data_IF_281330794551
#
_entry.id   IF_281330794551
#
_cell.length_a   1.000
_cell.length_b   1.000
_cell.length_c   1.000
_cell.angle_alpha   90.00
_cell.angle_beta   90.00
_cell.angle_gamma   90.00
#
_symmetry.space_group_name_H-M   'P 1'
#
loop_
_entity.id
_entity.type
_entity.pdbx_description
1 polymer ?
#
# COMPACT_ATOMS: atom_id res chain seq x y z
N UNK A 1 -27.60 -88.36 -21.16
CA UNK A 1 -27.61 -86.55 -21.54
C UNK A 1 -26.58 -86.08 -20.67
N UNK A 2 -25.61 -86.11 -20.82
CA UNK A 2 -24.54 -85.02 -21.06
C UNK A 2 -24.30 -83.85 -19.72
N UNK A 3 -23.28 -84.53 -19.20
CA UNK A 3 -21.80 -83.96 -19.04
C UNK A 3 -21.87 -82.28 -19.12
N UNK A 4 -20.94 -81.93 -18.55
CA UNK A 4 -20.61 -80.43 -18.12
C UNK A 4 -19.89 -79.89 -19.23
N UNK A 5 -19.47 -79.10 -19.56
CA UNK A 5 -18.49 -77.83 -19.68
C UNK A 5 -18.77 -76.42 -20.04
N UNK A 6 -17.99 -75.55 -19.64
CA UNK A 6 -17.84 -74.21 -20.02
C UNK A 6 -17.43 -73.38 -21.27
N UNK A 7 -17.57 -72.09 -21.63
CA UNK A 7 -16.50 -71.05 -21.55
C UNK A 7 -17.19 -69.56 -21.21
N UNK A 8 -16.17 -68.00 -21.36
CA UNK A 8 -15.15 -68.09 -21.03
C UNK A 8 -14.86 -66.81 -19.85
N UNK A 9 -13.89 -66.35 -19.75
CA UNK A 9 -13.23 -65.05 -19.02
C UNK A 9 -13.33 -63.85 -19.97
N UNK A 10 -13.55 -62.75 -19.50
CA UNK A 10 -12.62 -61.42 -20.07
C UNK A 10 -12.91 -60.78 -18.39
N UNK A 11 -11.84 -60.21 -17.62
CA UNK A 11 -10.40 -59.58 -18.33
C UNK A 11 -10.44 -58.09 -17.95
N UNK A 12 -10.65 -57.09 -17.19
CA UNK A 12 -10.36 -55.98 -17.03
C UNK A 12 -10.35 -55.92 -15.58
N UNK A 13 -9.06 -55.60 -14.99
CA UNK A 13 -8.87 -54.89 -13.75
C UNK A 13 -9.10 -53.71 -14.00
N UNK A 14 -9.29 -52.84 -13.29
CA UNK A 14 -10.03 -51.62 -13.08
C UNK A 14 -9.12 -50.79 -11.55
N UNK A 15 -7.88 -50.54 -12.26
CA UNK A 15 -7.40 -50.42 -10.66
C UNK A 15 -7.85 -48.88 -10.30
N UNK A 16 -8.59 -49.08 -9.65
CA UNK A 16 -9.46 -47.75 -9.04
C UNK A 16 -8.23 -47.02 -8.59
N UNK A 17 -8.19 -45.53 -8.45
CA UNK A 17 -6.98 -44.28 -7.96
C UNK A 17 -8.00 -43.99 -6.46
N UNK A 18 -6.82 -44.10 -5.36
CA UNK A 18 -7.31 -43.87 -3.97
C UNK A 18 -8.33 -42.13 -4.26
N UNK A 19 -9.18 -41.97 -3.59
CA UNK A 19 -10.02 -40.90 -3.80
C UNK A 19 -9.20 -39.45 -3.73
N UNK A 20 -8.41 -39.64 -2.38
CA UNK A 20 -7.53 -38.68 -1.98
C UNK A 20 -6.61 -37.85 -3.13
N UNK A 21 -5.97 -38.74 -4.11
CA UNK A 21 -5.20 -38.54 -5.30
C UNK A 21 -5.90 -37.65 -6.42
N UNK A 22 -7.09 -38.65 -6.46
CA UNK A 22 -8.07 -37.18 -7.16
C UNK A 22 -8.71 -35.88 -7.33
N UNK A 23 -9.24 -35.81 -5.75
CA UNK A 23 -9.32 -34.50 -5.06
C UNK A 23 -8.10 -33.59 -5.21
N UNK A 24 -6.75 -34.39 -4.75
CA UNK A 24 -5.78 -33.02 -4.99
C UNK A 24 -5.55 -32.62 -6.25
N UNK A 25 -5.60 -33.24 -7.22
CA UNK A 25 -5.38 -33.36 -8.46
C UNK A 25 -6.44 -32.34 -9.14
N UNK A 26 -7.98 -32.50 -9.14
CA UNK A 26 -8.98 -31.33 -9.38
C UNK A 26 -8.63 -30.49 -8.90
N UNK A 27 -8.33 -30.10 -7.43
CA UNK A 27 -8.13 -29.00 -6.70
C UNK A 27 -6.45 -28.27 -7.58
N UNK A 28 -5.86 -29.08 -7.68
CA UNK A 28 -4.67 -28.42 -8.72
C UNK A 28 -5.07 -27.91 -9.78
N UNK A 29 -5.78 -28.21 -10.98
CA UNK A 29 -6.20 -27.60 -11.89
C UNK A 29 -7.01 -26.64 -11.67
N UNK A 30 -7.85 -26.97 -10.85
CA UNK A 30 -8.96 -25.83 -10.19
C UNK A 30 -8.09 -24.21 -9.92
N UNK A 31 -7.05 -24.60 -9.76
CA UNK A 31 -5.88 -23.56 -8.83
C UNK A 31 -5.10 -23.27 -10.12
N UNK A 32 -4.68 -23.57 -11.12
CA UNK A 32 -3.93 -23.13 -12.40
C UNK A 32 -5.06 -22.12 -13.20
N UNK A 33 -6.13 -22.87 -13.56
CA UNK A 33 -7.70 -22.49 -14.40
C UNK A 33 -8.04 -21.53 -13.74
N UNK A 34 -8.08 -21.01 -12.54
CA UNK A 34 -8.35 -20.06 -11.66
C UNK A 34 -7.58 -18.95 -11.42
N UNK A 35 -5.91 -19.12 -11.58
CA UNK A 35 -5.29 -18.42 -11.62
C UNK A 35 -4.92 -17.61 -13.00
N UNK A 36 -5.13 -18.62 -14.04
CA UNK A 36 -4.87 -18.00 -15.55
C UNK A 36 -6.10 -17.08 -15.48
N UNK A 37 -7.77 -17.53 -15.38
CA UNK A 37 -8.47 -16.27 -15.30
C UNK A 37 -8.14 -15.41 -14.77
N UNK A 38 -7.79 -14.99 -12.89
CA UNK A 38 -7.61 -14.19 -12.17
C UNK A 38 -6.54 -13.01 -12.99
N UNK A 39 -5.50 -13.64 -13.47
CA UNK A 39 -4.84 -12.74 -14.16
C UNK A 39 -4.89 -12.01 -15.55
N UNK A 40 -5.71 -13.16 -16.04
CA UNK A 40 -6.20 -12.46 -17.71
C UNK A 40 -7.26 -11.28 -17.06
N UNK A 41 -8.05 -11.50 -16.27
CA UNK A 41 -9.23 -10.60 -15.61
C UNK A 41 -8.73 -9.53 -15.07
N UNK A 42 -7.18 -9.39 -14.38
CA UNK A 42 -6.68 -8.44 -14.02
C UNK A 42 -5.83 -7.62 -14.71
N UNK A 43 -5.20 -8.14 -15.99
CA UNK A 43 -5.17 -7.87 -16.67
C UNK A 43 -5.39 -6.58 -17.79
N UNK A 44 -6.83 -7.67 -18.26
CA UNK A 44 -8.07 -6.56 -18.51
C UNK A 44 -8.59 -5.58 -18.26
N UNK A 45 -8.99 -5.55 -16.46
CA UNK A 45 -9.59 -4.59 -16.14
C UNK A 45 -8.25 -3.33 -15.86
N UNK A 46 -7.15 -3.52 -15.50
CA UNK A 46 -6.36 -2.54 -15.16
C UNK A 46 -5.57 -1.80 -16.82
N UNK A 47 -5.98 -2.75 -17.97
CA UNK A 47 -6.05 -2.30 -19.55
C UNK A 47 -7.49 -1.00 -19.63
N UNK A 48 -8.22 -1.21 -19.25
CA UNK A 48 -9.77 -1.10 -19.51
C UNK A 48 -9.89 0.12 -18.58
N UNK A 49 -9.03 0.17 -17.49
CA UNK A 49 -8.63 1.29 -16.76
C UNK A 49 -7.97 2.39 -16.71
N UNK A 50 -6.78 1.80 -17.76
CA UNK A 50 -6.38 2.96 -18.22
C UNK A 50 -6.35 3.38 -20.00
N UNK A 51 -7.78 3.03 -20.27
CA UNK A 51 -8.60 3.98 -21.22
C UNK A 51 -7.94 3.08 -22.62
N UNK A 52 -7.59 2.35 -22.63
CA UNK A 52 -6.26 1.85 -23.77
C UNK A 52 -7.19 0.79 -24.58
N UNK A 53 -8.51 0.37 -24.23
CA UNK A 53 -9.03 -1.05 -24.20
C UNK A 53 -10.62 -0.57 -24.78
N UNK A 54 -10.95 -0.69 -25.50
CA UNK A 54 -12.66 -0.64 -25.49
C UNK A 54 -13.71 -1.57 -24.48
N UNK A 55 -14.83 -1.40 -24.43
CA UNK A 55 -15.40 -2.53 -23.56
C UNK A 55 -16.09 -3.37 -24.41
N UNK A 56 -15.52 -3.28 -25.66
CA UNK A 56 -16.27 -4.69 -26.61
C UNK A 56 -15.43 -5.74 -26.59
N UNK A 57 -13.83 -5.33 -26.43
CA UNK A 57 -12.86 -5.79 -26.57
C UNK A 57 -12.23 -6.46 -24.42
N UNK A 58 -12.80 -5.63 -23.92
CA UNK A 58 -12.65 -6.19 -22.95
C UNK A 58 -13.68 -7.57 -22.65
N UNK A 59 -15.04 -7.33 -23.00
CA UNK A 59 -15.56 -8.56 -23.26
C UNK A 59 -15.54 -9.68 -23.87
N UNK A 60 -14.41 -9.73 -24.94
CA UNK A 60 -14.32 -10.11 -25.75
C UNK A 60 -12.76 -11.33 -25.06
N UNK A 61 -11.97 -10.12 -24.48
CA UNK A 61 -10.70 -10.87 -23.59
C UNK A 61 -11.45 -11.90 -22.48
N UNK A 62 -12.32 -11.53 -21.70
CA UNK A 62 -13.44 -11.94 -20.52
C UNK A 62 -14.04 -13.57 -21.34
N UNK A 63 -14.82 -13.09 -22.48
CA UNK A 63 -15.08 -14.55 -22.98
C UNK A 63 -14.42 -15.69 -23.60
N UNK A 64 -13.07 -14.64 -24.33
CA UNK A 64 -11.81 -15.88 -24.46
C UNK A 64 -11.00 -16.55 -23.15
N UNK A 65 -11.04 -15.69 -22.14
CA UNK A 65 -10.68 -16.27 -20.71
C UNK A 65 -11.51 -17.47 -20.04
N UNK A 66 -13.05 -17.68 -20.19
CA UNK A 66 -13.60 -18.38 -19.56
C UNK A 66 -13.88 -19.58 -20.59
N UNK A 67 -13.66 -19.00 -22.19
CA UNK A 67 -13.44 -20.16 -22.93
C UNK A 67 -12.23 -21.16 -22.89
N UNK A 68 -11.01 -20.67 -22.71
CA UNK A 68 -9.83 -21.48 -22.35
C UNK A 68 -9.84 -21.68 -20.99
N UNK A 69 -10.78 -21.45 -19.95
CA UNK A 69 -11.06 -21.96 -18.28
C UNK A 69 -11.57 -23.46 -18.60
N UNK A 70 -12.87 -23.00 -19.54
CA UNK A 70 -13.63 -24.72 -19.60
C UNK A 70 -13.19 -25.54 -20.93
N UNK A 71 -12.35 -25.10 -21.45
CA UNK A 71 -11.03 -25.78 -22.75
C UNK A 71 -10.64 -26.89 -21.51
N UNK A 72 -10.06 -25.98 -20.54
CA UNK A 72 -8.56 -26.35 -19.77
C UNK A 72 -9.40 -27.95 -18.62
N UNK A 73 -10.89 -27.39 -18.29
CA UNK A 73 -11.41 -28.21 -17.36
C UNK A 73 -12.19 -29.35 -18.60
N UNK A 74 -12.52 -29.27 -19.95
CA UNK A 74 -12.64 -30.48 -20.55
C UNK A 74 -11.68 -31.03 -20.86
N UNK A 75 -10.73 -30.45 -20.71
CA UNK A 75 -9.00 -31.57 -20.93
C UNK A 75 -8.76 -32.14 -19.35
N UNK A 76 -8.47 -31.51 -18.55
CA UNK A 76 -8.67 -32.07 -17.36
C UNK A 76 -9.57 -33.38 -17.46
N UNK A 77 -10.80 -33.24 -17.85
CA UNK A 77 -11.84 -34.40 -17.61
C UNK A 77 -11.53 -35.54 -18.16
N UNK A 78 -10.99 -35.23 -19.32
CA UNK A 78 -10.62 -36.23 -20.54
C UNK A 78 -9.56 -36.79 -20.13
N UNK A 79 -8.26 -36.09 -19.54
CA UNK A 79 -7.13 -36.52 -18.85
C UNK A 79 -7.15 -36.87 -17.68
N UNK A 80 -7.97 -36.84 -16.74
CA UNK A 80 -8.59 -38.08 -15.47
C UNK A 80 -8.86 -39.35 -15.96
N UNK A 81 -9.27 -39.29 -16.87
CA UNK A 81 -10.08 -40.52 -17.73
C UNK A 81 -8.77 -41.94 -18.21
N UNK A 82 -7.65 -41.32 -18.83
CA UNK A 82 -6.97 -41.69 -19.57
C UNK A 82 -5.60 -41.81 -19.53
N UNK A 83 -5.17 -41.47 -18.60
CA UNK A 83 -3.20 -41.64 -18.55
C UNK A 83 -2.09 -43.01 -17.11
N UNK A 84 -1.64 -43.30 -17.84
CA UNK A 84 -0.93 -44.67 -17.13
C UNK A 84 0.35 -43.51 -16.28
N UNK A 85 0.44 -43.75 -15.10
CA UNK A 85 1.67 -43.19 -14.11
C UNK A 85 2.72 -42.51 -14.63
N UNK A 86 3.19 -43.60 -15.95
CA UNK A 86 4.54 -42.62 -16.41
C UNK A 86 4.70 -40.99 -16.85
N UNK A 87 3.49 -40.82 -16.96
CA UNK A 87 3.47 -39.45 -17.97
C UNK A 87 2.91 -38.57 -16.55
N UNK A 88 2.70 -38.49 -15.37
CA UNK A 88 2.57 -37.84 -14.17
C UNK A 88 4.27 -36.71 -14.38
N UNK A 89 5.20 -37.32 -14.39
CA UNK A 89 6.44 -36.13 -14.26
C UNK A 89 6.53 -35.05 -15.02
N UNK A 90 6.18 -35.09 -16.33
CA UNK A 90 6.02 -34.16 -17.60
C UNK A 90 4.79 -33.56 -17.39
N UNK A 91 3.59 -33.79 -16.44
CA UNK A 91 2.76 -32.65 -16.34
C UNK A 91 3.06 -32.11 -15.61
N UNK A 92 4.01 -32.54 -14.22
CA UNK A 92 4.42 -31.15 -13.16
C UNK A 92 5.50 -30.58 -13.57
N UNK A 93 6.29 -31.10 -14.39
CA UNK A 93 7.16 -30.11 -14.90
C UNK A 93 6.08 -28.56 -15.79
N UNK A 94 5.44 -29.31 -16.60
CA UNK A 94 4.95 -28.27 -17.86
C UNK A 94 4.84 -27.13 -16.43
N UNK A 95 3.89 -27.67 -15.40
CA UNK A 95 3.02 -27.18 -14.82
C UNK A 95 4.14 -26.06 -13.88
N UNK A 96 4.99 -26.52 -13.26
CA UNK A 96 5.99 -25.44 -12.47
C UNK A 96 6.92 -25.00 -13.89
N UNK A 97 7.00 -25.11 -15.15
CA UNK A 97 7.35 -23.98 -16.01
C UNK A 97 6.37 -22.89 -16.35
N UNK A 98 4.37 -23.53 -16.57
CA UNK A 98 3.55 -22.56 -16.22
C UNK A 98 4.11 -21.47 -15.27
N UNK A 99 4.18 -21.87 -13.49
CA UNK A 99 4.11 -21.14 -12.71
C UNK A 99 5.19 -20.22 -12.83
N UNK A 100 6.37 -20.56 -13.54
CA UNK A 100 7.60 -20.08 -13.36
C UNK A 100 7.47 -18.70 -14.19
N UNK A 101 6.89 -19.18 -15.39
CA UNK A 101 6.52 -18.30 -16.50
C UNK A 101 5.51 -17.09 -16.13
N UNK A 102 4.65 -17.43 -15.19
CA UNK A 102 3.62 -16.42 -15.08
C UNK A 102 4.11 -15.56 -13.98
N UNK A 103 5.07 -16.16 -13.04
CA UNK A 103 6.27 -15.16 -12.08
C UNK A 103 6.44 -14.54 -12.83
N UNK A 104 7.50 -15.01 -14.04
CA UNK A 104 8.24 -14.15 -14.52
C UNK A 104 7.59 -13.10 -15.44
N UNK A 105 6.51 -13.55 -15.90
CA UNK A 105 5.66 -12.19 -16.55
C UNK A 105 5.07 -11.30 -15.51
N UNK A 106 4.85 -11.52 -14.33
CA UNK A 106 4.11 -10.62 -13.41
C UNK A 106 5.77 -9.44 -13.01
N UNK A 107 6.54 -10.34 -13.24
CA UNK A 107 8.22 -9.65 -12.18
C UNK A 107 7.83 -8.51 -13.45
N UNK A 108 8.10 -9.15 -14.43
CA UNK A 108 8.85 -8.09 -16.06
C UNK A 108 7.31 -7.27 -15.96
N UNK A 109 6.22 -7.34 -16.06
CA UNK A 109 5.19 -6.67 -15.62
C UNK A 109 5.10 -5.17 -14.72
N UNK A 110 5.47 -5.65 -13.55
CA UNK A 110 6.18 -4.70 -12.22
C UNK A 110 7.25 -3.92 -12.95
N UNK A 111 8.50 -4.45 -13.51
CA UNK A 111 9.43 -4.03 -13.92
C UNK A 111 9.51 -2.87 -14.53
N UNK A 112 8.62 -3.34 -15.78
CA UNK A 112 7.78 -2.23 -16.75
C UNK A 112 6.94 -0.88 -16.04
N UNK A 113 6.38 -1.48 -15.34
CA UNK A 113 5.67 -0.03 -14.55
C UNK A 113 6.44 0.19 -13.92
N UNK A 114 7.43 -0.21 -12.54
CA UNK A 114 8.50 1.13 -12.45
C UNK A 114 9.10 1.80 -13.31
N UNK A 115 9.55 1.34 -13.84
CA UNK A 115 10.56 2.11 -15.28
C UNK A 115 9.32 3.65 -15.87
N UNK A 116 8.02 2.76 -16.25
CA UNK A 116 7.09 3.79 -16.57
C UNK A 116 6.33 4.99 -15.72
N UNK A 117 6.19 4.54 -14.34
CA UNK A 117 5.72 5.18 -13.55
C UNK A 117 6.99 4.62 -11.66
N UNK A 118 7.62 5.40 -11.87
CA UNK A 118 8.84 5.24 -11.03
C UNK A 118 8.63 6.32 -9.35
N UNK A 119 7.74 7.16 -9.78
CA UNK A 119 7.67 7.84 -8.52
C UNK A 119 8.50 8.47 -8.12
N UNK A 120 8.84 8.55 -6.58
CA UNK A 120 10.00 9.02 -5.89
C UNK A 120 11.33 8.22 -6.12
N UNK A 121 10.94 7.09 -6.90
CA UNK A 121 12.05 6.10 -7.41
C UNK A 121 12.83 6.81 -8.74
N UNK A 122 12.16 7.99 -9.29
CA UNK A 122 13.03 8.80 -9.87
C UNK A 122 14.14 9.50 -9.28
N UNK A 123 14.23 9.89 -8.27
CA UNK A 123 14.69 10.50 -7.02
C UNK A 123 16.26 10.24 -7.12
N UNK A 124 15.67 8.66 -5.98
CA UNK A 124 16.88 8.32 -4.82
C UNK A 124 17.57 7.09 -6.29
N UNK A 125 17.02 6.46 -7.47
CA UNK A 125 17.86 5.43 -8.27
C UNK A 125 17.91 6.14 -9.68
N UNK A 126 17.95 7.24 -9.27
CA UNK A 126 18.05 8.59 -11.12
C UNK A 126 17.38 8.16 -12.55
N UNK A 127 16.02 7.76 -11.70
CA UNK A 127 15.44 7.27 -12.91
C UNK A 127 14.61 8.28 -13.83
N UNK A 128 14.80 7.96 -14.80
CA UNK A 128 13.87 9.40 -16.18
C UNK A 128 12.83 8.45 -16.46
N UNK A 129 11.59 9.62 -15.57
CA UNK A 129 10.65 8.57 -16.57
C UNK A 129 10.32 8.79 -18.12
N UNK A 130 9.78 8.35 -18.73
CA UNK A 130 9.25 8.28 -19.71
C UNK A 130 8.38 9.31 -20.26
N UNK A 131 8.84 9.64 -21.04
CA UNK A 131 7.54 11.02 -21.51
C UNK A 131 6.87 10.87 -22.90
N UNK A 132 5.43 11.18 -22.38
CA UNK A 132 4.40 11.34 -23.52
C UNK A 132 3.56 9.91 -23.18
N UNK A 133 3.21 9.71 -22.03
CA UNK A 133 2.71 8.82 -21.46
C UNK A 133 1.23 9.73 -20.45
N UNK A 134 0.13 8.85 -20.10
CA UNK A 134 -0.62 9.58 -19.20
C UNK A 134 -0.13 9.00 -18.01
N UNK A 135 -0.20 10.19 -16.82
CA UNK A 135 -0.30 9.79 -15.48
C UNK A 135 -0.66 8.30 -14.77
N UNK A 136 -0.10 7.92 -13.83
CA UNK A 136 -0.59 6.87 -13.19
C UNK A 136 -2.12 6.52 -12.82
N UNK A 137 -2.33 7.81 -12.08
CA UNK A 137 -3.63 8.27 -12.00
C UNK A 137 -4.49 8.94 -13.10
N UNK A 138 -5.99 8.63 -13.11
CA UNK A 138 -7.15 9.38 -13.53
C UNK A 138 -7.34 10.39 -12.91
N UNK A 139 -7.68 11.45 -13.91
CA UNK A 139 -8.01 12.83 -12.64
C UNK A 139 -9.47 12.31 -11.18
N UNK A 140 -9.84 11.23 -11.88
CA UNK A 140 -11.41 10.76 -11.14
C UNK A 140 -10.81 9.56 -10.17
N UNK A 141 -9.69 8.91 -10.26
CA UNK A 141 -9.25 8.06 -9.40
C UNK A 141 -8.34 8.91 -8.39
N UNK A 142 -7.30 9.70 -8.92
CA UNK A 142 -6.40 10.00 -7.90
C UNK A 142 -7.41 11.18 -6.36
N UNK A 143 -8.41 11.12 -6.55
CA UNK A 143 -9.39 12.20 -5.62
C UNK A 143 -9.33 11.02 -4.44
N UNK A 144 -9.56 9.93 -5.40
CA UNK A 144 -10.11 8.77 -4.24
C UNK A 144 -8.55 7.88 -3.85
N UNK A 145 -7.58 8.05 -3.98
CA UNK A 145 -5.88 7.58 -4.16
C UNK A 145 -5.70 8.02 -2.55
N UNK A 146 -6.42 7.05 -1.80
CA UNK A 146 -6.31 7.13 -0.11
C UNK A 146 -5.64 5.98 0.55
N UNK A 147 -5.07 5.73 1.85
CA UNK A 147 -4.62 4.21 2.52
C UNK A 147 -5.92 3.54 2.67
N UNK A 148 -5.63 2.48 2.35
CA UNK A 148 -6.81 1.48 2.05
C UNK A 148 -7.45 1.18 3.70
N UNK A 149 -7.02 1.66 4.59
CA UNK A 149 -8.07 1.93 6.02
C UNK A 149 -9.10 2.75 5.50
N UNK A 150 -8.99 3.20 4.86
CA UNK A 150 -10.15 4.58 4.85
C UNK A 150 -11.30 4.12 4.41
N UNK A 151 -11.64 2.59 3.74
CA UNK A 151 -12.43 1.58 3.08
C UNK A 151 -13.24 1.09 4.24
N UNK A 152 -12.67 1.09 5.83
CA UNK A 152 -13.36 1.10 6.92
C UNK A 152 -13.65 1.97 8.00
N UNK A 153 -14.89 1.88 8.01
CA UNK A 153 -15.48 3.01 9.29
C UNK A 153 -15.28 2.87 10.27
N UNK A 154 -14.61 1.39 10.76
CA UNK A 154 -14.18 1.03 11.94
C UNK A 154 -13.38 1.92 12.24
N UNK A 155 -12.26 1.70 11.55
CA UNK A 155 -10.61 2.29 11.63
C UNK A 155 -10.94 3.96 11.47
N UNK A 156 -12.02 4.23 11.52
CA UNK A 156 -11.82 5.92 11.64
C UNK A 156 -12.73 6.81 12.67
N UNK A 157 -11.80 7.85 13.67
CA UNK A 157 -12.85 8.50 14.64
C UNK A 157 -12.75 9.72 14.30
N UNK A 158 -13.67 10.44 13.39
CA UNK A 158 -13.85 11.89 12.68
C UNK A 158 -14.28 12.73 13.49
N UNK A 159 -15.62 12.04 13.94
CA UNK A 159 -16.99 12.75 15.01
C UNK A 159 -16.27 12.40 16.15
N UNK A 160 -15.58 11.74 16.47
CA UNK A 160 -15.87 10.78 17.99
C UNK A 160 -14.38 11.22 19.01
N UNK A 161 -14.62 11.07 20.31
CA UNK A 161 -13.92 10.94 21.01
C UNK A 161 -13.60 9.27 21.37
N UNK A 162 -14.14 8.47 21.38
CA UNK A 162 -13.62 7.31 21.64
C UNK A 162 -12.44 6.74 20.53
N UNK A 163 -11.50 6.11 21.55
CA UNK A 163 -10.42 5.46 21.13
C UNK A 163 -10.62 4.65 20.02
N UNK A 164 -10.61 4.28 18.32
CA UNK A 164 -10.74 3.37 17.58
C UNK A 164 -9.44 2.54 17.09
N UNK A 165 -9.25 1.63 16.95
CA UNK A 165 -7.87 0.87 16.59
C UNK A 165 -8.21 0.05 15.53
N UNK A 166 -7.14 -0.04 14.66
CA UNK A 166 -7.03 -0.90 13.07
C UNK A 166 -6.08 -1.64 13.76
N UNK A 167 -5.69 -2.73 13.03
CA UNK A 167 -4.25 -3.26 13.06
C UNK A 167 -3.41 -4.19 11.58
N UNK A 168 -2.76 -3.60 11.18
CA UNK A 168 -1.75 -4.20 9.96
C UNK A 168 -0.07 -4.68 10.10
N UNK A 169 -0.02 -5.57 8.99
CA UNK A 169 1.44 -5.62 9.02
C UNK A 169 1.11 -7.06 9.57
N UNK A 170 2.65 -7.12 10.46
CA UNK A 170 2.65 -8.30 11.31
C UNK A 170 1.75 -8.48 12.32
N UNK A 171 0.25 -8.86 12.90
CA UNK A 171 -0.36 -8.73 13.86
C UNK A 171 -0.32 -9.73 14.87
N UNK A 172 0.87 -11.12 14.68
CA UNK A 172 0.83 -11.95 14.99
C UNK A 172 2.48 -12.40 15.33
N UNK A 173 2.63 -11.79 16.52
CA UNK A 173 4.49 -11.72 17.43
C UNK A 173 4.71 -11.37 15.95
N UNK A 174 4.64 -9.62 16.38
CA UNK A 174 5.33 -8.97 15.88
C UNK A 174 6.80 -8.61 17.05
N UNK A 175 7.95 -7.95 16.39
CA UNK A 175 9.04 -7.34 16.71
C UNK A 175 9.09 -6.22 18.02
N UNK A 176 8.02 -5.17 16.86
CA UNK A 176 8.22 -3.99 17.24
C UNK A 176 6.39 -3.66 17.14
N UNK A 177 5.71 -2.75 17.86
CA UNK A 177 4.58 -2.41 17.47
C UNK A 177 4.53 -0.70 17.27
N UNK A 178 4.37 -0.10 15.81
CA UNK A 178 4.28 1.36 15.47
C UNK A 178 2.72 1.75 15.23
N UNK A 179 2.28 2.78 16.16
CA UNK A 179 1.02 3.50 16.26
C UNK A 179 1.20 4.36 15.51
N UNK A 180 0.51 4.58 14.65
CA UNK A 180 0.08 5.97 13.59
C UNK A 180 -0.97 6.80 13.79
N UNK A 181 -0.46 7.84 14.18
CA UNK A 181 -1.38 8.89 15.17
C UNK A 181 -2.15 9.90 14.63
N UNK A 182 -3.18 10.27 14.98
CA UNK A 182 -3.90 11.30 14.33
C UNK A 182 -4.78 11.78 13.32
N UNK A 183 -4.20 12.46 12.75
CA UNK A 183 -4.96 13.20 11.19
C UNK A 183 -4.56 12.56 10.08
N UNK A 184 -5.13 13.11 8.78
CA UNK A 184 -5.02 12.63 7.59
C UNK A 184 -3.74 12.83 6.97
N UNK A 185 -2.83 13.88 7.45
CA UNK A 185 -1.71 13.97 7.11
C UNK A 185 -0.35 12.98 7.47
N UNK A 186 -0.57 12.54 8.87
CA UNK A 186 -0.04 11.26 9.69
C UNK A 186 -0.39 10.08 8.62
N UNK A 187 -1.95 9.73 8.59
CA UNK A 187 -2.28 8.45 7.88
C UNK A 187 -2.01 8.42 6.39
N UNK A 188 -1.90 9.94 5.67
CA UNK A 188 -1.89 9.51 4.28
C UNK A 188 0.15 8.59 4.01
N UNK A 189 0.97 8.61 5.33
CA UNK A 189 2.38 7.98 5.22
C UNK A 189 1.76 6.72 5.61
N UNK A 190 0.78 5.77 5.31
CA UNK A 190 0.64 4.30 5.30
C UNK A 190 0.86 3.89 4.95
N UNK A 191 0.64 4.30 3.25
CA UNK A 191 0.90 3.12 2.15
C UNK A 191 2.54 3.46 1.99
N UNK A 192 3.46 3.84 2.19
CA UNK A 192 5.26 3.68 2.61
C UNK A 192 5.49 2.52 3.68
N UNK A 193 4.63 3.17 4.63
CA UNK A 193 4.90 2.23 6.10
C UNK A 193 4.75 0.80 5.90
N UNK A 194 3.28 0.22 5.61
CA UNK A 194 2.65 -0.72 5.38
C UNK A 194 3.60 -1.88 4.78
N UNK A 195 4.20 -1.88 3.51
CA UNK A 195 5.19 -2.38 2.96
C UNK A 195 6.56 -2.92 4.15
N UNK A 196 7.05 -2.11 4.60
CA UNK A 196 7.62 -2.24 5.68
C UNK A 196 7.63 -3.16 6.71
N UNK A 197 6.45 -3.19 7.13
CA UNK A 197 5.83 -3.66 7.89
C UNK A 197 6.15 -5.98 8.11
N UNK A 198 6.41 -6.25 7.20
CA UNK A 198 6.76 -7.46 6.46
C UNK A 198 8.35 -7.45 6.64
N UNK A 199 8.99 -6.71 6.12
CA UNK A 199 10.41 -6.83 6.10
C UNK A 199 11.01 -6.20 7.35
N UNK A 200 10.51 -5.49 8.19
CA UNK A 200 10.98 -4.98 9.63
C UNK A 200 10.44 -5.98 11.37
N UNK A 201 9.44 -6.47 10.12
CA UNK A 201 8.54 -7.59 11.36
C UNK A 201 7.53 -6.90 12.65
N UNK A 202 6.99 -5.64 12.14
CA UNK A 202 6.26 -5.11 13.05
C UNK A 202 4.59 -4.84 12.68
N UNK A 203 3.71 -4.54 13.41
CA UNK A 203 2.07 -4.30 13.66
C UNK A 203 2.08 -2.68 13.63
N UNK A 204 1.48 -2.12 12.60
CA UNK A 204 1.14 -1.18 12.90
C UNK A 204 -0.35 -0.78 13.09
N UNK A 205 -0.39 -0.23 14.48
CA UNK A 205 -1.82 0.38 15.04
C UNK A 205 -2.12 1.88 14.77
N UNK A 206 -3.19 1.69 13.96
CA UNK A 206 -3.78 2.89 13.26
C UNK A 206 -4.77 3.44 14.45
N UNK A 207 -4.63 4.86 14.62
CA UNK A 207 -5.63 5.55 15.49
C UNK A 207 -5.57 7.61 14.63
N UNK A 208 -6.77 7.03 13.72
CA UNK A 208 -6.95 8.02 13.00
C UNK A 208 -8.48 8.31 13.35
N UNK A 209 -8.37 10.38 13.30
CA UNK A 209 -9.60 10.70 13.26
C UNK A 209 -9.06 11.94 12.22
N UNK A 210 -9.71 11.54 11.68
CA UNK A 210 -9.95 12.65 10.31
C UNK A 210 -9.88 14.46 10.30
N UNK A 211 -9.29 14.95 10.17
CA UNK A 211 -9.44 15.97 10.78
C UNK A 211 -8.95 16.80 11.52
N UNK A 212 -7.99 16.52 12.34
CA UNK A 212 -7.67 16.04 13.98
C UNK A 212 -6.41 16.26 13.46
N UNK A 213 -5.06 16.53 14.88
CA UNK A 213 -3.61 16.43 14.68
C UNK A 213 -3.23 15.88 16.35
N UNK A 214 -2.20 15.57 16.31
CA UNK A 214 -1.78 15.06 17.74
C UNK A 214 -1.25 16.26 18.36
N UNK A 215 -2.18 17.31 18.74
CA UNK A 215 -1.87 18.14 20.04
C UNK A 215 -2.79 18.37 20.87
N UNK A 216 -2.63 19.35 22.34
CA UNK A 216 -3.67 19.12 23.02
C UNK A 216 -4.23 21.10 22.95
N UNK A 217 -3.60 21.69 22.43
CA UNK A 217 -3.52 22.60 21.96
C UNK A 217 -4.68 22.85 20.23
N UNK A 218 -5.45 24.05 20.12
CA UNK A 218 -6.16 24.77 19.07
C UNK A 218 -5.82 26.45 18.69
N UNK A 219 -4.98 26.91 18.96
CA UNK A 219 -4.44 27.98 19.57
C UNK A 219 -5.28 28.90 17.78
N UNK A 220 -5.28 28.54 16.91
CA UNK A 220 -6.23 29.39 15.34
C UNK A 220 -7.16 29.03 15.29
N UNK A 221 -8.19 27.79 16.71
CA UNK A 221 -9.88 27.20 16.32
C UNK A 221 -10.08 26.74 15.08
N UNK A 222 -9.25 25.84 14.33
CA UNK A 222 -9.21 25.16 13.51
C UNK A 222 -9.35 23.43 13.54
N UNK A 223 -9.24 23.21 14.85
CA UNK A 223 -9.89 21.82 15.57
C UNK A 223 -10.93 21.93 15.91
N UNK A 224 -12.12 20.67 15.99
CA UNK A 224 -12.99 20.38 16.90
C UNK A 224 -12.61 19.52 18.16
N UNK A 225 -13.59 20.39 19.11
CA UNK A 225 -13.40 19.88 20.55
C UNK A 225 -13.35 18.60 20.79
N UNK A 226 -13.84 18.07 19.84
CA UNK A 226 -13.99 16.48 20.20
C UNK A 226 -12.50 15.53 19.61
N UNK A 227 -11.61 16.66 18.92
CA UNK A 227 -10.35 16.28 18.17
C UNK A 227 -9.76 16.36 19.87
N UNK A 228 -9.50 17.68 20.62
CA UNK A 228 -8.92 17.74 21.81
C UNK A 228 -9.21 17.33 22.78
N UNK A 229 -10.70 16.46 22.55
CA UNK A 229 -10.63 15.46 24.41
C UNK A 229 -10.07 14.09 23.43
N UNK A 230 -10.14 13.66 22.03
CA UNK A 230 -9.82 12.75 21.54
C UNK A 230 -8.45 12.38 22.08
N UNK A 231 -7.52 13.69 21.39
CA UNK A 231 -6.55 13.55 21.82
C UNK A 231 -5.79 12.92 23.09
N UNK A 232 -6.57 13.48 24.42
CA UNK A 232 -6.32 13.29 25.24
C UNK A 232 -6.64 11.76 25.90
N UNK A 233 -7.78 11.68 25.19
CA UNK A 233 -7.93 9.92 25.61
C UNK A 233 -7.15 8.81 24.37
N UNK A 234 -6.53 9.58 23.67
CA UNK A 234 -5.34 8.61 22.30
C UNK A 234 -4.48 8.45 23.56
N UNK A 235 -3.58 9.85 24.40
CA UNK A 235 -2.13 9.79 25.58
C UNK A 235 -2.65 8.62 26.65
N UNK A 236 -3.69 8.35 26.86
CA UNK A 236 -4.13 7.27 28.05
C UNK A 236 -4.13 5.94 27.64
N UNK A 237 -4.33 5.67 26.20
CA UNK A 237 -4.40 4.36 25.68
C UNK A 237 -2.97 4.12 25.15
N UNK A 238 -2.47 4.97 24.51
CA UNK A 238 -0.87 4.85 24.31
C UNK A 238 0.26 4.31 25.45
N UNK A 239 0.08 5.03 27.03
CA UNK A 239 0.67 4.99 28.48
C UNK A 239 0.19 3.70 28.72
N UNK A 240 -1.17 2.87 28.39
CA UNK A 240 -1.85 1.61 28.98
C UNK A 240 -0.94 0.50 27.87
N UNK A 241 -0.42 0.87 26.59
CA UNK A 241 -0.36 -0.14 26.13
C UNK A 241 0.50 0.68 25.28
N UNK A 242 1.84 0.72 25.64
CA UNK A 242 2.77 1.50 24.93
C UNK A 242 3.62 0.56 23.76
N UNK A 243 3.29 1.77 22.64
CA UNK A 243 3.68 1.41 21.40
C UNK A 243 5.58 1.51 21.33
N UNK A 244 6.06 0.74 20.59
CA UNK A 244 7.86 1.17 20.08
C UNK A 244 7.90 2.29 19.61
N UNK A 245 6.98 3.01 18.34
CA UNK A 245 6.93 3.89 17.83
C UNK A 245 5.75 4.66 17.52
N UNK A 246 5.75 5.79 17.99
CA UNK A 246 4.90 6.98 17.67
C UNK A 246 4.80 7.64 16.50
N UNK A 247 4.45 7.35 15.21
CA UNK A 247 4.65 7.90 13.97
C UNK A 247 3.39 8.83 13.71
N UNK A 248 3.88 10.48 13.82
CA UNK A 248 3.06 11.66 13.99
C UNK A 248 3.59 12.62 12.78
N UNK A 249 2.98 14.03 12.78
CA UNK A 249 4.10 14.87 12.20
C UNK A 249 4.53 15.81 13.29
N UNK A 250 5.60 16.66 12.38
CA UNK A 250 6.38 17.45 13.67
C UNK A 250 6.04 19.10 12.97
N UNK A 251 5.06 19.28 11.77
CA UNK A 251 4.78 20.87 11.61
C UNK A 251 3.40 20.29 11.20
N UNK A 252 3.20 21.81 10.08
CA UNK A 252 1.57 22.17 10.15
C UNK A 252 1.57 22.62 8.33
N UNK A 253 2.00 21.71 7.63
CA UNK A 253 1.78 22.64 5.74
C UNK A 253 2.88 23.02 6.08
N UNK A 254 3.07 24.59 5.55
CA UNK A 254 4.58 25.07 5.33
C UNK A 254 4.80 26.09 6.12
N UNK A 255 4.42 25.78 7.50
CA UNK A 255 4.88 26.61 8.54
C UNK A 255 6.21 26.13 9.53
N UNK A 256 7.00 26.89 9.54
CA UNK A 256 8.90 27.00 10.13
C UNK A 256 8.72 26.24 11.14
N UNK A 257 7.88 25.97 12.11
CA UNK A 257 8.08 26.05 13.82
C UNK A 257 7.19 24.55 14.25
N UNK A 258 7.49 24.23 15.04
CA UNK A 258 7.08 22.69 15.63
C UNK A 258 6.00 22.97 16.81
N UNK A 259 4.57 23.18 16.13
CA UNK A 259 3.53 23.44 17.19
C UNK A 259 3.71 22.98 18.86
N UNK A 260 3.90 23.93 19.55
CA UNK A 260 3.79 23.71 21.01
C UNK A 260 3.02 22.82 21.60
N UNK A 261 1.79 22.43 21.63
CA UNK A 261 1.06 21.04 21.80
C UNK A 261 1.49 19.75 21.13
N UNK A 262 1.98 19.80 19.96
CA UNK A 262 2.60 18.92 19.72
C UNK A 262 3.82 18.47 20.70
N UNK A 263 4.73 19.29 20.70
CA UNK A 263 5.68 19.23 21.87
C UNK A 263 5.23 18.54 23.62
N UNK A 264 3.86 19.11 23.72
CA UNK A 264 3.67 18.52 24.89
C UNK A 264 2.92 17.45 24.78
N UNK A 265 2.50 16.70 23.97
CA UNK A 265 2.14 15.61 23.18
C UNK A 265 3.08 14.82 23.24
N UNK A 266 4.23 14.67 22.56
CA UNK A 266 5.30 13.94 22.95
C UNK A 266 6.10 14.17 24.08
N UNK A 267 6.20 14.83 25.12
CA UNK A 267 6.60 14.95 26.34
C UNK A 267 5.57 14.25 27.40
N UNK A 268 4.40 14.09 27.01
CA UNK A 268 3.50 12.73 27.86
C UNK A 268 3.93 11.29 27.54
N UNK A 269 4.91 11.57 26.38
CA UNK A 269 5.18 10.20 25.70
C UNK A 269 6.44 9.44 26.27
N UNK A 270 7.18 10.64 27.01
CA UNK A 270 8.82 10.45 27.30
C UNK A 270 8.78 9.29 28.14
N UNK A 271 9.57 8.31 27.97
CA UNK A 271 9.97 7.63 28.79
C UNK A 271 8.90 6.09 28.71
N UNK A 272 7.86 6.20 27.75
CA UNK A 272 6.90 5.06 27.67
C UNK A 272 7.13 4.38 25.95
N UNK A 273 7.43 5.39 25.01
CA UNK A 273 7.77 5.24 23.29
C UNK A 273 8.23 6.48 22.52
N UNK A 274 8.94 5.86 21.59
CA UNK A 274 9.85 7.10 21.28
C UNK A 274 8.97 7.23 20.10
N UNK A 275 8.74 8.96 19.68
CA UNK A 275 8.20 9.50 18.67
C UNK A 275 9.07 9.64 17.27
N UNK A 276 8.43 9.12 16.35
CA UNK A 276 8.67 9.43 15.00
C UNK A 276 8.25 10.71 14.59
N UNK A 277 8.64 11.89 14.58
CA UNK A 277 7.43 13.09 14.02
C UNK A 277 8.08 13.26 12.32
N UNK A 278 7.53 13.38 11.29
CA UNK A 278 7.70 13.46 10.31
C UNK A 278 7.19 14.80 9.72
N UNK A 279 8.14 15.53 9.31
CA UNK A 279 7.51 17.01 8.43
C UNK A 279 6.59 16.79 7.43
N UNK A 280 5.61 17.77 7.55
CA UNK A 280 4.35 18.33 6.82
C UNK A 280 4.69 18.30 5.12
N UNK A 281 3.52 17.85 4.46
CA UNK A 281 4.10 18.46 3.05
C UNK A 281 3.87 19.39 2.65
N UNK A 282 4.44 19.77 1.43
CA UNK A 282 3.63 20.99 1.18
C UNK A 282 2.47 21.52 0.54
N UNK A 283 1.83 22.86 0.92
CA UNK A 283 0.89 22.66 0.46
C UNK A 283 0.54 24.10 -0.92
N UNK A 284 -0.22 22.98 -1.85
CA UNK A 284 0.07 23.74 -3.20
C UNK A 284 -1.29 24.79 -3.06
N UNK A 285 -1.36 25.37 -4.25
CA UNK A 285 -1.72 27.03 -4.32
C UNK A 285 -3.39 26.91 -4.50
N UNK A 286 -3.69 25.81 -5.45
CA UNK A 286 -4.99 24.94 -5.85
C UNK A 286 -4.64 23.31 -5.89
N UNK A 287 -5.86 22.71 -6.07
CA UNK A 287 -6.48 21.15 -5.81
C UNK A 287 -5.74 20.89 -7.20
N UNK A 288 -3.98 19.90 -6.67
CA UNK A 288 -3.54 19.64 -7.84
C UNK A 288 -4.23 18.73 -9.04
N UNK A 289 -5.13 17.85 -9.21
CA UNK A 289 -6.03 17.72 -10.04
C UNK A 289 -6.54 17.99 -10.84
N UNK A 290 -7.15 19.11 -10.36
CA UNK A 290 -8.10 20.27 -11.11
C UNK A 290 -7.08 21.43 -12.18
N UNK A 291 -5.69 21.42 -11.58
CA UNK A 291 -4.86 22.67 -12.18
C UNK A 291 -4.53 21.53 -13.17
N UNK A 292 -4.05 20.28 -12.74
CA UNK A 292 -3.01 19.38 -14.12
C UNK A 292 -4.37 19.51 -15.04
N UNK A 293 -5.68 19.33 -14.93
CA UNK A 293 -6.89 18.98 -16.35
C UNK A 293 -6.85 19.90 -16.79
N UNK A 294 -7.06 21.79 -16.01
CA UNK A 294 -7.10 22.83 -16.31
C UNK A 294 -5.77 23.21 -17.53
N UNK A 295 -4.80 22.67 -17.48
CA UNK A 295 -3.33 22.94 -17.98
C UNK A 295 -3.10 21.51 -18.80
N UNK A 296 -4.33 20.17 -19.57
CA UNK A 296 -4.01 19.61 -20.40
C UNK A 296 -2.55 18.71 -19.99
N UNK A 297 -1.99 18.17 -19.20
CA UNK A 297 -1.21 17.97 -17.68
C UNK A 297 0.19 18.22 -18.10
N UNK A 298 -0.04 19.95 -18.56
CA UNK A 298 1.31 20.87 -18.26
C UNK A 298 1.68 20.48 -16.79
N UNK A 299 3.06 20.22 -16.24
CA UNK A 299 3.47 20.11 -15.10
C UNK A 299 3.74 21.54 -14.75
N UNK A 300 4.49 22.51 -15.17
CA UNK A 300 5.16 23.98 -14.97
C UNK A 300 4.07 24.87 -14.28
N UNK A 301 3.09 25.09 -14.62
CA UNK A 301 1.83 25.58 -14.72
C UNK A 301 1.27 25.46 -13.12
N UNK A 302 1.21 24.38 -12.76
CA UNK A 302 0.87 23.40 -11.49
C UNK A 302 2.01 23.20 -10.88
N UNK A 303 3.39 23.70 -10.81
CA UNK A 303 4.19 23.36 -9.72
C UNK A 303 4.27 25.12 -8.96
N UNK A 304 5.16 25.00 -7.99
CA UNK A 304 5.37 25.99 -6.90
C UNK A 304 6.67 26.63 -6.41
N UNK A 305 6.98 27.88 -6.16
CA UNK A 305 8.03 28.06 -5.29
C UNK A 305 8.22 27.53 -4.40
N UNK A 306 8.97 26.94 -4.38
CA UNK A 306 9.40 25.67 -2.70
C UNK A 306 8.89 27.03 -1.20
N UNK A 307 9.51 27.87 -0.87
CA UNK A 307 9.09 28.84 -0.59
C UNK A 307 7.91 29.17 -0.02
N UNK A 308 7.01 28.84 -1.02
CA UNK A 308 5.53 29.60 -0.90
C UNK A 308 4.79 28.18 -0.63
N UNK A 309 5.04 26.87 -0.96
CA UNK A 309 4.41 25.66 -0.70
C UNK A 309 5.03 24.86 0.39
N UNK A 310 5.76 25.30 0.95
CA UNK A 310 6.72 24.80 2.13
C UNK A 310 8.23 25.46 2.47
N UNK A 311 8.23 25.58 4.06
CA UNK A 311 8.99 26.64 4.55
C UNK A 311 10.69 26.17 4.21
N UNK A 312 11.45 26.76 3.81
CA UNK A 312 12.61 26.48 3.53
C UNK A 312 13.53 26.14 5.14
N UNK A 313 13.00 26.48 6.24
CA UNK A 313 13.65 26.39 7.74
C UNK A 313 12.93 24.96 7.97
N UNK A 314 13.61 24.16 8.34
CA UNK A 314 12.97 23.00 9.02
C UNK A 314 12.68 23.19 10.27
N UNK A 315 11.66 22.95 10.42
CA UNK A 315 10.68 23.50 11.45
C UNK A 315 11.01 23.01 13.27
N UNK A 316 12.25 22.22 13.17
CA UNK A 316 12.49 21.74 14.71
C UNK A 316 14.17 21.83 15.21
N UNK A 317 14.57 22.76 13.76
CA UNK A 317 15.79 23.45 14.17
C UNK A 317 15.81 25.20 14.98
N UNK A 318 14.62 25.60 15.26
CA UNK A 318 14.39 26.98 15.77
C UNK A 318 13.22 26.53 17.04
N UNK A 319 13.41 24.50 17.43
CA UNK A 319 12.22 24.61 18.98
C UNK A 319 12.97 24.18 19.55
N UNK A 320 12.44 25.08 20.93
CA UNK A 320 12.63 24.89 22.11
C UNK A 320 12.43 23.66 22.99
N UNK A 321 12.95 22.71 23.62
CA UNK A 321 12.49 21.94 24.60
C UNK A 321 11.81 20.58 23.90
N UNK A 322 12.71 20.42 22.43
CA UNK A 322 12.36 18.92 21.97
C UNK A 322 12.25 17.99 23.30
N UNK A 323 11.18 17.18 23.60
CA UNK A 323 11.41 15.96 24.36
C UNK A 323 13.02 14.61 23.51
N UNK A 324 13.59 14.60 24.65
CA UNK A 324 14.61 13.22 23.98
C UNK A 324 13.99 11.97 23.74
N UNK A 325 12.57 11.82 23.62
CA UNK A 325 12.21 10.43 23.02
C UNK A 325 11.76 10.79 21.58
N UNK A 326 12.22 12.24 20.59
CA UNK A 326 11.55 12.93 19.46
C UNK A 326 13.05 12.58 18.83
N UNK A 327 12.45 11.70 17.65
CA UNK A 327 13.03 11.43 16.35
C UNK A 327 12.21 12.67 15.14
N UNK A 328 12.86 12.70 14.18
CA UNK A 328 12.73 13.83 13.23
C UNK A 328 12.85 13.09 11.97
N UNK A 329 11.87 13.16 10.83
CA UNK A 329 12.24 12.70 9.09
C UNK A 329 11.83 13.91 8.89
N UNK A 330 13.13 14.20 7.29
CA UNK A 330 11.95 15.07 6.17
C UNK A 330 12.35 14.64 5.16
N UNK A 331 11.16 14.46 4.28
CA UNK A 331 11.53 13.52 2.72
C UNK A 331 10.54 15.10 1.90
N UNK A 332 11.28 16.26 2.45
CA UNK A 332 10.31 17.26 1.32
C UNK A 332 11.12 17.16 0.39
N UNK A 333 12.67 16.39 0.37
CA UNK A 333 13.23 16.44 -0.92
C UNK A 333 12.61 15.67 -2.58
N UNK A 334 11.78 14.93 -1.72
CA UNK A 334 10.98 14.17 -2.84
C UNK A 334 9.58 14.78 -3.05
N UNK A 335 9.31 15.91 -3.10
CA UNK A 335 8.22 16.91 -3.17
C UNK A 335 8.84 17.92 -3.80
N UNK A 336 9.77 18.55 -4.11
CA UNK A 336 10.28 19.73 -3.85
C UNK A 336 11.86 19.24 -4.45
N UNK A 337 12.77 20.26 -5.35
CA UNK A 337 14.34 20.71 -5.81
C UNK A 337 14.40 21.81 -4.74
N UNK A 338 15.56 22.22 -4.86
CA UNK A 338 15.69 23.40 -4.21
C UNK A 338 15.43 24.85 -4.44
N UNK A 339 14.12 24.58 -5.53
CA UNK A 339 13.49 26.45 -5.88
C UNK A 339 11.99 25.83 -5.69
N UNK A 340 11.35 24.51 -6.04
CA UNK A 340 10.57 24.28 -6.49
C UNK A 340 9.78 22.87 -6.12
N UNK A 341 8.38 22.62 -5.74
CA UNK A 341 7.65 21.69 -5.56
C UNK A 341 6.74 21.62 -6.48
N UNK A 342 6.62 20.30 -6.81
CA UNK A 342 6.35 19.54 -7.93
C UNK A 342 4.59 19.09 -7.62
N UNK A 343 3.90 19.04 -8.87
CA UNK A 343 2.78 17.98 -8.71
C UNK A 343 2.39 16.84 -9.06
N UNK A 344 3.67 16.51 -9.91
CA UNK A 344 3.94 15.24 -10.54
C UNK A 344 5.53 14.69 -10.52
N UNK A 345 6.02 13.63 -10.28
CA UNK A 345 7.12 13.38 -9.99
C UNK A 345 7.29 11.71 -10.63
N UNK A 346 7.63 11.42 -11.63
CA UNK A 346 8.07 10.05 -11.98
C UNK A 346 6.85 9.46 -12.54
N UNK A 347 6.00 10.29 -12.88
CA UNK A 347 4.69 10.20 -13.64
C UNK A 347 3.71 9.57 -12.56
N UNK A 348 3.97 10.36 -11.42
CA UNK A 348 2.72 9.91 -10.64
C UNK A 348 2.18 11.12 -9.85
N UNK A 349 0.99 11.68 -10.00
CA UNK A 349 0.59 12.94 -9.19
C UNK A 349 0.81 12.57 -7.29
N UNK A 350 0.96 13.68 -7.09
CA UNK A 350 1.91 13.67 -5.86
C UNK A 350 0.34 13.98 -4.80
N UNK A 351 0.16 14.86 -5.27
CA UNK A 351 -1.47 15.31 -4.31
C UNK A 351 -2.34 14.98 -4.39
N UNK A 352 -3.96 14.61 -3.88
CA UNK A 352 -5.21 14.34 -4.35
C UNK A 352 -5.90 15.61 -4.35
N UNK A 353 -5.25 16.34 -3.54
CA UNK A 353 -5.85 17.86 -3.59
C UNK A 353 -4.77 19.14 -3.42
N UNK A 354 -4.98 19.79 -2.33
CA UNK A 354 -3.81 20.63 -2.41
C UNK A 354 -2.98 20.72 -1.76
N UNK A 355 -3.04 19.28 -0.67
CA UNK A 355 -2.22 18.91 0.61
C UNK A 355 -1.42 17.75 0.66
N UNK A 356 -3.17 17.07 0.70
CA UNK A 356 -3.11 15.56 1.24
C UNK A 356 -2.29 14.78 -0.29
N UNK A 357 -1.18 13.60 0.44
CA UNK A 357 -0.66 12.90 -0.65
C UNK A 357 -1.09 11.89 -1.06
N UNK A 358 -1.20 11.39 -2.51
CA UNK A 358 -1.68 9.88 -3.24
C UNK A 358 -1.36 8.92 -2.53
N UNK A 359 -1.93 7.94 -1.90
CA UNK A 359 -1.40 6.60 -1.84
C UNK A 359 -0.13 6.13 -2.88
N UNK A 360 -0.58 5.91 -4.08
CA UNK A 360 -0.01 6.01 -5.15
C UNK A 360 1.32 6.32 -5.44
N UNK A 361 1.50 7.87 -4.88
CA UNK A 361 3.04 8.27 -4.97
C UNK A 361 3.38 8.21 -3.47
N UNK A 362 3.15 8.06 -2.56
CA UNK A 362 3.51 7.69 -0.94
C UNK A 362 4.37 6.28 -0.95
N UNK A 363 3.44 5.49 -1.62
CA UNK A 363 4.10 3.84 -1.90
C UNK A 363 5.42 3.82 -1.85
N UNK A 364 5.74 4.15 -3.20
CA UNK A 364 7.44 5.04 -3.79
C UNK A 364 8.11 5.42 -3.11
N UNK A 365 7.93 5.71 -1.65
CA UNK A 365 8.86 6.57 -0.43
C UNK A 365 9.17 5.61 0.28
N UNK A 366 8.58 4.07 0.38
CA UNK A 366 9.08 2.88 1.12
C UNK A 366 10.35 3.09 1.41
N UNK A 367 11.33 3.02 0.39
CA UNK A 367 12.62 2.67 0.76
C UNK A 367 13.78 4.10 1.10
N UNK A 368 13.08 5.06 0.82
CA UNK A 368 13.41 6.07 1.49
C UNK A 368 13.24 5.76 3.45
N UNK A 369 12.09 6.32 3.86
CA UNK A 369 11.55 6.00 4.88
C UNK A 369 11.91 5.13 5.94
N UNK A 370 12.08 4.04 5.48
CA UNK A 370 13.07 2.75 5.89
C UNK A 370 13.85 3.28 7.08
N UNK A 371 15.20 3.38 6.45
CA UNK A 371 15.97 4.32 7.64
C UNK A 371 15.41 4.65 8.54
N UNK A 372 14.62 6.23 8.57
CA UNK A 372 14.35 6.33 10.15
C UNK A 372 13.26 5.52 10.49
N UNK A 373 12.97 4.21 10.00
CA UNK A 373 11.95 3.59 10.84
C UNK A 373 12.86 2.49 11.66
N UNK A 374 14.03 1.82 10.74
CA UNK A 374 14.54 1.28 11.51
C UNK A 374 15.11 1.98 12.87
N UNK A 375 15.67 3.65 12.38
CA UNK A 375 16.68 4.00 13.63
C UNK A 375 15.52 4.54 15.02
N UNK A 376 14.08 4.56 14.59
CA UNK A 376 12.97 4.93 15.24
C UNK A 376 13.01 3.50 16.62
N UNK A 377 13.05 2.47 15.80
CA UNK A 377 12.80 1.25 16.52
C UNK A 377 14.14 0.91 17.47
N UNK A 378 15.21 1.48 16.93
CA UNK A 378 16.27 0.90 17.37
C UNK A 378 16.68 1.77 18.97
N UNK A 379 16.43 3.23 18.54
CA UNK A 379 16.06 3.94 19.81
C UNK A 379 14.58 3.99 20.89
N UNK A 380 13.66 2.90 20.76
CA UNK A 380 12.67 2.63 21.14
C UNK A 380 12.95 1.39 22.09
N UNK A 381 14.21 0.40 22.00
CA UNK A 381 14.96 -0.45 22.70
C UNK A 381 15.55 0.37 23.69
N UNK A 382 16.13 1.46 23.65
CA UNK A 382 16.60 2.18 24.34
C UNK A 382 16.02 2.52 25.49
N UNK A 383 14.84 3.19 25.67
CA UNK A 383 13.41 3.74 26.52
C UNK A 383 12.95 2.18 26.84
N UNK A 384 12.84 1.04 26.36
CA UNK A 384 12.46 -0.36 27.18
C UNK A 384 13.70 -0.99 28.08
N UNK A 385 14.97 -0.19 27.94
CA UNK A 385 15.88 -0.50 29.09
C UNK A 385 16.12 0.46 30.28
#
# INVERSE_FOLDING_TARGET
MQQQWRPPFIGAGVQLYSTKQMYAQIIYVLFISLTISFYTTQYVTRASYAQRIGVLECILVILAALCLLTLSIIGLIWYTRHLHEAQRPFWWTLLLLSLLLAQYVQYEQAEIQKSLYPGAAAIYNDITPRDNIPFYQSYEDVILDRPVFYQYDQCQAMYLVEIRKCSYGVVDDPDYVLALVAGSHSAHWFPAIEPLAEELNFRIDIYNHDGCRFTDEDPDGHLTEQCIEWNANLINVLKQNPPDVVFTTASLNKRNYVPRGYIRQWERLEGYSTVFAIRDTPRMNEPTPACLQQHNDEIAPCSMPRDEALSREVPWENADNIPSNVLFGDLSDYFCDDTTCYPVIGNILIYRDQHHLTSSYVKTLAPVLRPYLVEAFEKSETIKR
#
